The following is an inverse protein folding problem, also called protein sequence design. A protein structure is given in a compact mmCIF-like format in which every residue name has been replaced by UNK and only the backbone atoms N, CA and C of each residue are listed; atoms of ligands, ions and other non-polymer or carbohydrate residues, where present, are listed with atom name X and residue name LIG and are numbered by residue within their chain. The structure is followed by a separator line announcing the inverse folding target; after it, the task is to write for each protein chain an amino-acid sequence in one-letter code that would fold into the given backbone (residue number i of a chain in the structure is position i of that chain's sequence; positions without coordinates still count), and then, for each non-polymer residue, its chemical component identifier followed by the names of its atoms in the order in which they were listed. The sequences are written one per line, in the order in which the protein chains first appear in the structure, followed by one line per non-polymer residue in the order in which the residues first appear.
data_IF_314602250617
#
_entry.id   IF_314602250617
#
_cell.length_a   1.000
_cell.length_b   1.000
_cell.length_c   1.000
_cell.angle_alpha   90.00
_cell.angle_beta   90.00
_cell.angle_gamma   90.00
#
_symmetry.space_group_name_H-M   'P 1'
#
loop_
_entity.id
_entity.type
_entity.pdbx_description
1 polymer ?
#
# COMPACT_ATOMS: atom_id res chain seq x y z
N UNK A 1 46.32 -67.82 28.53
CA UNK A 1 46.20 -66.75 28.26
C UNK A 1 46.20 -66.80 26.95
N UNK A 2 45.75 -67.45 25.93
CA UNK A 2 44.50 -66.89 25.39
C UNK A 2 44.89 -65.81 24.62
N UNK A 3 45.28 -65.90 23.27
CA UNK A 3 44.72 -66.15 22.21
C UNK A 3 44.05 -65.62 21.24
N UNK A 4 44.33 -64.42 20.80
CA UNK A 4 43.40 -63.55 19.75
C UNK A 4 42.58 -63.93 18.59
N UNK A 5 41.23 -64.20 18.69
CA UNK A 5 40.93 -64.61 18.17
C UNK A 5 39.76 -63.30 16.58
N UNK A 6 39.73 -63.85 15.45
CA UNK A 6 39.47 -62.97 14.30
C UNK A 6 37.64 -63.53 14.40
N UNK A 7 37.03 -61.94 14.46
CA UNK A 7 36.27 -61.99 13.32
C UNK A 7 35.74 -60.44 12.57
N UNK A 8 35.60 -60.56 11.45
CA UNK A 8 35.11 -59.36 11.13
C UNK A 8 33.57 -58.60 10.87
N UNK A 9 33.22 -57.69 10.90
CA UNK A 9 32.09 -57.15 10.06
C UNK A 9 31.99 -56.42 9.22
N UNK A 10 31.61 -56.33 7.98
CA UNK A 10 31.46 -55.38 6.93
C UNK A 10 30.40 -53.95 7.73
N UNK A 11 31.05 -52.84 7.60
CA UNK A 11 30.57 -51.63 7.80
C UNK A 11 29.60 -51.49 6.29
N UNK A 12 28.60 -51.38 5.80
CA UNK A 12 27.67 -51.30 4.62
C UNK A 12 27.92 -50.38 4.35
N UNK A 13 28.77 -49.74 3.37
CA UNK A 13 28.85 -48.62 2.74
C UNK A 13 27.73 -48.25 1.79
N UNK A 14 26.68 -47.13 2.23
CA UNK A 14 24.94 -47.54 1.34
C UNK A 14 26.26 -46.58 0.08
N UNK A 15 26.76 -47.46 -0.94
CA UNK A 15 26.29 -46.47 -2.02
C UNK A 15 24.91 -46.52 -2.72
N UNK A 16 24.49 -44.99 -2.73
CA UNK A 16 23.61 -44.76 -3.13
C UNK A 16 23.95 -44.96 -4.92
N UNK A 17 23.63 -46.05 -5.36
CA UNK A 17 23.04 -45.90 -6.83
C UNK A 17 22.47 -44.86 -7.08
N UNK A 18 22.59 -43.41 -7.38
CA UNK A 18 21.86 -42.72 -8.09
C UNK A 18 21.09 -43.60 -9.58
N UNK A 19 20.25 -43.61 -9.71
CA UNK A 19 19.08 -44.22 -10.85
C UNK A 19 19.63 -43.46 -12.04
N UNK A 20 20.08 -43.85 -13.37
CA UNK A 20 20.02 -42.89 -14.33
C UNK A 20 19.21 -42.81 -14.91
N UNK A 21 17.61 -42.56 -14.83
CA UNK A 21 16.81 -42.08 -14.74
C UNK A 21 16.60 -40.40 -14.23
N UNK A 22 17.67 -39.90 -13.37
CA UNK A 22 18.21 -38.62 -13.14
C UNK A 22 19.22 -37.83 -14.09
N UNK A 23 19.01 -37.76 -15.33
CA UNK A 23 19.43 -37.20 -16.44
C UNK A 23 18.57 -36.42 -17.18
N UNK A 24 18.12 -35.52 -15.96
CA UNK A 24 18.05 -34.19 -16.16
C UNK A 24 18.54 -33.77 -17.75
N UNK A 25 17.31 -33.91 -18.81
CA UNK A 25 17.08 -33.83 -20.15
C UNK A 25 16.21 -31.89 -19.84
N UNK A 26 16.94 -31.21 -20.08
CA UNK A 26 16.56 -30.07 -20.68
C UNK A 26 15.59 -29.24 -20.29
N UNK A 27 16.21 -27.80 -19.85
CA UNK A 27 15.70 -26.70 -19.82
C UNK A 27 14.62 -26.08 -19.73
N UNK A 28 13.41 -26.70 -19.93
CA UNK A 28 12.15 -26.24 -19.87
C UNK A 28 11.53 -25.54 -18.27
N UNK A 29 11.52 -26.74 -17.37
CA UNK A 29 11.13 -25.96 -16.15
C UNK A 29 11.69 -25.14 -15.33
N UNK A 30 13.21 -24.89 -15.66
CA UNK A 30 13.99 -23.61 -14.95
C UNK A 30 13.66 -22.33 -15.53
N UNK A 31 13.55 -22.18 -16.40
CA UNK A 31 13.25 -20.85 -17.32
C UNK A 31 11.83 -20.45 -16.10
N UNK A 32 10.92 -20.93 -16.06
CA UNK A 32 9.09 -20.80 -15.82
C UNK A 32 9.36 -20.40 -14.02
N UNK A 33 10.64 -20.92 -13.38
CA UNK A 33 10.13 -20.69 -12.19
C UNK A 33 11.39 -19.00 -11.88
N UNK A 34 12.41 -19.25 -12.64
CA UNK A 34 13.01 -17.97 -12.80
C UNK A 34 12.52 -17.09 -13.30
N UNK A 35 12.03 -17.04 -14.29
CA UNK A 35 10.80 -15.91 -14.89
C UNK A 35 9.79 -15.18 -13.93
N UNK A 36 9.09 -16.63 -13.44
CA UNK A 36 8.22 -16.05 -11.90
C UNK A 36 8.38 -15.23 -10.86
N UNK A 37 10.10 -16.17 -10.61
CA UNK A 37 10.62 -15.39 -9.32
C UNK A 37 10.91 -13.16 -9.92
N UNK A 38 11.51 -13.79 -10.76
CA UNK A 38 12.03 -12.04 -11.40
C UNK A 38 10.77 -11.41 -11.30
N UNK A 39 9.55 -11.62 -11.94
CA UNK A 39 8.39 -10.89 -12.30
C UNK A 39 7.59 -11.00 -10.84
N UNK A 40 7.76 -11.71 -9.77
CA UNK A 40 7.36 -11.21 -8.34
C UNK A 40 8.24 -10.16 -7.77
N UNK A 41 9.14 -10.59 -7.96
CA UNK A 41 10.63 -9.36 -8.02
C UNK A 41 10.27 -8.08 -8.55
N UNK A 42 10.18 -8.06 -9.61
CA UNK A 42 9.77 -6.89 -10.41
C UNK A 42 8.91 -6.02 -10.16
N UNK A 43 7.71 -6.70 -9.90
CA UNK A 43 6.65 -5.96 -9.14
C UNK A 43 6.87 -5.88 -8.16
N UNK A 44 7.51 -6.28 -6.61
CA UNK A 44 7.87 -5.72 -5.34
C UNK A 44 8.75 -4.30 -5.63
N UNK A 45 9.60 -4.26 -7.26
CA UNK A 45 10.29 -2.93 -6.90
C UNK A 45 9.09 -1.83 -7.83
N UNK A 46 8.19 -1.69 -7.59
CA UNK A 46 7.37 -1.31 -8.41
C UNK A 46 6.15 -0.45 -7.30
N UNK A 47 6.17 -0.80 -6.06
CA UNK A 47 4.93 -0.55 -4.76
C UNK A 47 5.78 0.95 -4.42
N UNK A 48 5.16 1.86 -4.17
CA UNK A 48 5.86 3.44 -3.33
C UNK A 48 5.13 3.41 -2.24
N UNK A 49 5.11 4.38 -1.01
CA UNK A 49 4.72 4.01 0.20
C UNK A 49 4.26 5.82 0.09
N UNK A 50 2.98 5.61 0.59
CA UNK A 50 2.53 7.55 0.28
C UNK A 50 1.97 7.65 1.76
N UNK A 51 2.74 8.49 2.45
CA UNK A 51 1.89 9.22 3.34
C UNK A 51 0.84 10.31 3.64
N UNK A 52 0.04 10.06 3.98
CA UNK A 52 -1.14 10.78 3.82
C UNK A 52 -1.82 11.75 4.91
N UNK A 53 -1.46 12.99 5.19
CA UNK A 53 -2.33 13.97 6.39
C UNK A 53 -3.33 14.55 5.99
N UNK A 54 -4.48 14.49 6.52
CA UNK A 54 -5.41 14.95 5.90
C UNK A 54 -6.11 16.09 7.51
N UNK A 55 -6.30 16.89 7.06
CA UNK A 55 -6.45 17.98 7.75
C UNK A 55 -7.84 18.58 7.76
N UNK A 56 -8.61 17.96 8.95
CA UNK A 56 -10.23 18.43 9.07
C UNK A 56 -10.11 20.07 10.07
N UNK A 57 -10.87 21.42 9.29
CA UNK A 57 -10.75 22.57 9.50
C UNK A 57 -11.79 22.09 11.46
N UNK A 58 -11.06 23.67 11.92
CA UNK A 58 -11.72 24.19 13.33
C UNK A 58 -13.61 24.35 13.02
N UNK A 59 -14.21 24.17 11.91
CA UNK A 59 -15.24 24.95 12.11
C UNK A 59 -15.99 24.20 13.42
N UNK A 60 -17.57 24.87 13.15
CA UNK A 60 -18.67 24.34 14.26
C UNK A 60 -19.25 23.03 13.22
N UNK A 61 -19.29 21.64 13.18
CA UNK A 61 -19.49 20.80 12.64
C UNK A 61 -18.74 20.41 11.10
N UNK A 62 -17.40 20.83 11.93
CA UNK A 62 -16.53 20.55 10.52
C UNK A 62 -16.09 18.81 10.56
N UNK A 63 -16.43 18.04 11.66
CA UNK A 63 -15.82 16.78 11.33
C UNK A 63 -17.14 16.05 10.66
N UNK A 64 -16.91 14.73 9.80
CA UNK A 64 -17.66 13.58 9.54
C UNK A 64 -17.52 12.29 9.77
N UNK A 65 -18.44 11.48 10.41
CA UNK A 65 -18.43 10.02 10.17
C UNK A 65 -18.72 9.44 8.94
N UNK A 66 -18.90 10.04 7.71
CA UNK A 66 -18.89 9.51 6.13
C UNK A 66 -17.51 8.80 5.82
N UNK A 67 -17.56 7.70 4.89
CA UNK A 67 -16.71 7.22 4.22
C UNK A 67 -15.63 7.90 3.54
N UNK A 68 -14.28 8.84 4.03
CA UNK A 68 -13.66 9.07 3.34
C UNK A 68 -12.65 8.36 2.46
N UNK A 69 -12.80 8.61 0.90
CA UNK A 69 -11.69 8.11 0.21
C UNK A 69 -10.84 9.28 -0.58
N UNK A 70 -9.65 8.58 -1.55
CA UNK A 70 -8.58 9.57 -2.44
C UNK A 70 -7.63 8.97 -3.19
N UNK A 71 -8.20 9.72 -4.38
CA UNK A 71 -7.40 8.90 -5.31
C UNK A 71 -5.75 10.07 -5.66
N UNK A 72 -4.69 9.07 -5.92
CA UNK A 72 -3.76 10.07 -6.40
C UNK A 72 -3.18 10.11 -8.12
N UNK A 73 -2.62 10.77 -8.45
CA UNK A 73 -2.58 11.23 -10.05
C UNK A 73 -1.20 12.14 -9.85
N UNK A 74 -0.16 10.95 -10.62
CA UNK A 74 0.92 11.61 -11.23
C UNK A 74 1.32 11.23 -11.90
N UNK A 75 2.54 11.87 -13.08
CA UNK A 75 2.51 12.13 -14.40
C UNK A 75 2.60 10.63 -14.94
N UNK A 76 3.19 9.53 -14.36
CA UNK A 76 3.85 8.29 -14.81
C UNK A 76 2.03 7.49 -14.79
N UNK A 77 1.55 7.49 -13.70
CA UNK A 77 0.11 6.85 -13.81
C UNK A 77 -0.55 7.60 -12.33
N UNK A 78 -1.73 6.87 -12.00
CA UNK A 78 -3.19 7.50 -11.10
C UNK A 78 -3.11 5.81 -10.01
N UNK A 79 -3.85 6.32 -8.76
CA UNK A 79 -3.80 4.81 -7.78
C UNK A 79 -5.17 4.59 -8.52
N UNK A 80 -5.66 3.64 -7.45
CA UNK A 80 -6.56 3.18 -7.02
C UNK A 80 -7.49 3.79 -6.72
N UNK A 81 -8.28 3.43 -6.02
CA UNK A 81 -9.55 4.13 -5.10
C UNK A 81 -9.17 4.04 -3.81
N UNK A 82 -8.66 4.68 -2.74
CA UNK A 82 -7.98 4.45 -1.54
C UNK A 82 -9.04 4.76 0.04
N UNK A 83 -9.78 3.62 0.65
CA UNK A 83 -11.05 3.91 1.59
C UNK A 83 -9.14 4.74 2.87
N UNK A 84 -9.97 5.55 3.28
CA UNK A 84 -8.88 6.05 4.52
C UNK A 84 -9.59 5.54 5.51
N UNK A 85 -9.79 4.74 6.26
CA UNK A 85 -10.49 4.20 7.72
C UNK A 85 -9.99 4.02 8.85
N UNK A 86 -8.05 3.95 8.71
CA UNK A 86 -7.47 3.51 9.49
C UNK A 86 -6.18 4.46 9.71
N UNK A 87 -6.82 5.44 10.69
CA UNK A 87 -5.84 6.64 11.12
C UNK A 87 -4.95 6.17 12.20
N UNK A 88 -3.58 6.96 11.48
CA UNK A 88 -2.45 6.28 12.97
C UNK A 88 -2.49 6.50 13.98
N UNK A 89 -2.56 8.05 14.40
CA UNK A 89 -3.47 8.77 15.64
C UNK A 89 -4.37 8.46 16.54
N UNK A 90 -5.73 8.45 15.47
CA UNK A 90 -7.14 8.53 16.28
C UNK A 90 -7.83 6.99 16.07
N UNK A 91 -8.84 6.94 16.35
CA UNK A 91 -9.60 5.25 16.36
C UNK A 91 -11.11 5.90 15.45
N UNK A 92 -11.34 7.23 16.04
CA UNK A 92 -12.83 8.24 14.60
C UNK A 92 -11.91 9.58 14.21
N UNK A 93 -11.42 8.81 12.89
CA UNK A 93 -10.59 10.29 11.66
C UNK A 93 -11.24 10.73 11.54
N UNK A 94 -11.26 12.19 10.83
CA UNK A 94 -11.93 13.32 10.34
C UNK A 94 -13.06 14.25 11.06
N UNK A 95 -12.32 13.74 12.54
CA UNK A 95 -12.94 15.26 13.30
C UNK A 95 -12.59 16.44 13.49
N UNK A 96 -13.45 16.96 13.98
CA UNK A 96 -13.20 18.72 14.31
C UNK A 96 -12.03 19.27 14.38
N UNK A 97 -11.37 20.36 13.51
CA UNK A 97 -10.04 20.49 14.25
C UNK A 97 -8.93 19.60 14.37
N UNK A 98 -8.93 18.29 14.12
CA UNK A 98 -7.71 16.77 13.76
C UNK A 98 -6.97 16.86 12.63
N UNK A 99 -6.37 16.28 13.02
CA UNK A 99 -5.11 15.89 11.70
C UNK A 99 -5.32 14.40 11.64
N UNK A 100 -5.27 13.49 10.71
CA UNK A 100 -5.44 12.10 10.69
C UNK A 100 -3.93 11.96 9.49
N UNK A 101 -3.35 10.72 10.21
CA UNK A 101 -2.12 10.21 8.82
C UNK A 101 -2.65 9.05 8.40
N UNK A 102 -2.52 8.54 7.20
CA UNK A 102 -2.59 7.39 6.42
C UNK A 102 -1.47 7.04 5.80
N UNK A 103 -0.98 5.63 5.83
CA UNK A 103 -0.32 5.19 4.84
C UNK A 103 -0.89 4.38 3.79
N UNK A 104 -0.76 4.46 2.19
CA UNK A 104 -1.11 3.83 1.35
C UNK A 104 0.16 3.33 0.88
N UNK A 105 -0.30 2.26 -0.42
CA UNK A 105 1.11 1.92 -1.02
C UNK A 105 0.09 1.53 -2.12
N UNK A 106 1.07 1.73 -3.20
CA UNK A 106 0.18 1.62 -4.40
C UNK A 106 1.19 1.55 -5.54
N UNK A 107 1.09 1.23 -7.10
CA UNK A 107 1.88 1.13 -7.88
C UNK A 107 2.73 2.88 -8.06
N UNK A 108 4.24 2.74 -8.80
CA UNK A 108 4.53 3.99 -8.90
C UNK A 108 3.86 4.95 -9.69
N UNK A 109 3.47 6.00 -9.16
CA UNK A 109 2.63 7.03 -9.87
C UNK A 109 3.34 8.32 -10.64
N UNK A 110 5.08 8.38 -9.93
CA UNK A 110 5.75 9.55 -10.82
C UNK A 110 5.47 10.37 -9.58
N UNK A 111 5.83 11.91 -10.24
CA UNK A 111 5.55 12.80 -9.53
C UNK A 111 3.96 13.55 -9.41
N UNK A 112 3.58 13.40 -8.05
CA UNK A 112 2.18 13.59 -8.18
C UNK A 112 1.90 15.70 -8.71
N UNK A 113 0.94 15.64 -9.55
CA UNK A 113 0.29 16.91 -10.11
C UNK A 113 -1.42 17.05 -9.29
N UNK A 114 -2.25 16.43 -8.85
CA UNK A 114 -3.17 16.04 -8.70
C UNK A 114 -3.99 15.21 -7.14
N UNK A 115 -4.85 15.42 -6.71
CA UNK A 115 -5.69 14.56 -5.95
C UNK A 115 -7.20 14.61 -5.86
N UNK A 116 -8.18 13.44 -5.97
CA UNK A 116 -9.28 13.38 -5.85
C UNK A 116 -9.52 12.97 -4.44
N UNK A 117 -10.27 13.52 -3.87
CA UNK A 117 -10.82 13.28 -1.98
C UNK A 117 -11.95 13.75 -2.22
N UNK A 118 -12.61 12.62 -1.31
CA UNK A 118 -14.20 13.01 -1.08
C UNK A 118 -14.71 12.12 0.15
N UNK A 119 -16.09 11.88 -0.32
CA UNK A 119 -16.83 10.58 1.02
C UNK A 119 -17.92 10.69 0.68
N UNK A 120 -18.62 9.61 0.74
CA UNK A 120 -19.52 8.81 0.03
C UNK A 120 -21.11 9.37 0.53
N UNK A 121 -21.29 10.56 1.66
CA UNK A 121 -22.24 11.72 2.04
C UNK A 121 -23.25 10.51 2.98
N UNK A 122 -22.80 9.51 3.44
CA UNK A 122 -23.19 8.60 4.74
C UNK A 122 -23.08 9.24 5.89
N UNK A 123 -24.24 8.56 6.75
CA UNK A 123 -23.98 8.95 8.44
C UNK A 123 -25.06 10.13 8.61
N UNK A 124 -24.55 10.33 10.00
CA UNK A 124 -25.59 11.90 10.31
C UNK A 124 -24.13 13.01 10.26
N UNK A 125 -24.81 13.96 10.16
CA UNK A 125 -24.29 15.64 9.58
C UNK A 125 -22.81 14.85 8.85
N UNK A 126 -22.88 14.12 7.56
CA UNK A 126 -21.75 13.83 6.70
C UNK A 126 -21.14 15.08 6.21
N UNK A 127 -21.69 16.44 5.99
CA UNK A 127 -20.72 17.60 5.45
C UNK A 127 -19.94 17.57 6.44
N UNK A 128 -18.49 17.82 5.33
CA UNK A 128 -16.54 17.74 6.00
C UNK A 128 -15.78 19.10 5.70
N UNK A 129 -15.66 19.38 6.68
CA UNK A 129 -14.79 20.84 6.22
C UNK A 129 -13.51 20.52 6.28
N UNK A 130 -12.81 20.45 4.89
CA UNK A 130 -11.73 19.65 4.47
C UNK A 130 -10.49 21.13 4.47
N UNK A 131 -9.92 21.01 5.41
CA UNK A 131 -8.69 22.30 5.55
C UNK A 131 -7.77 21.91 4.44
N UNK A 132 -7.15 20.99 3.94
CA UNK A 132 -5.88 20.76 3.30
C UNK A 132 -5.58 19.33 3.77
N UNK A 133 -4.83 18.82 2.52
CA UNK A 133 -3.69 17.50 2.37
C UNK A 133 -2.56 17.44 2.17
N UNK A 134 -1.84 17.08 3.01
CA UNK A 134 -0.45 16.68 2.53
C UNK A 134 0.17 15.50 2.42
N UNK A 135 1.07 15.20 1.13
CA UNK A 135 1.37 13.93 1.30
C UNK A 135 2.69 13.62 0.61
N UNK A 136 3.45 12.77 1.54
CA UNK A 136 4.58 12.73 1.53
C UNK A 136 5.34 11.49 0.59
N UNK A 137 5.76 11.57 -0.95
CA UNK A 137 6.19 10.32 -1.53
C UNK A 137 7.56 10.02 -0.83
N UNK A 138 7.79 8.42 -0.36
CA UNK A 138 8.60 7.69 0.38
C UNK A 138 9.78 8.12 -0.67
N UNK A 139 9.76 7.12 -1.87
CA UNK A 139 10.35 6.93 -3.20
C UNK A 139 10.82 8.44 -3.48
N UNK A 140 10.38 9.65 -3.69
CA UNK A 140 11.12 10.72 -3.81
C UNK A 140 11.61 11.54 -2.96
N UNK A 141 11.44 11.13 -1.63
CA UNK A 141 11.46 12.41 -0.39
C UNK A 141 10.70 14.22 -0.99
N UNK A 142 9.82 13.77 -1.30
CA UNK A 142 8.94 14.83 -1.99
C UNK A 142 7.20 14.74 -1.27
N UNK A 143 7.14 16.14 -0.73
CA UNK A 143 6.27 16.89 0.13
C UNK A 143 5.21 17.85 -1.06
N UNK A 144 3.92 17.08 -1.19
CA UNK A 144 2.94 18.08 -2.02
C UNK A 144 1.49 18.19 -0.63
N UNK A 145 1.49 19.82 -0.90
CA UNK A 145 -0.13 19.62 -0.39
C UNK A 145 -0.94 20.84 -1.20
N UNK A 146 -2.12 20.15 -0.45
CA UNK A 146 -3.43 20.21 -1.35
C UNK A 146 -3.82 21.36 -0.67
N UNK A 147 -5.00 22.29 -0.88
CA UNK A 147 -5.54 23.11 -0.02
C UNK A 147 -6.69 22.95 -0.78
N UNK A 148 -7.67 22.82 0.06
CA UNK A 148 -9.33 22.65 -0.20
C UNK A 148 -9.84 24.16 0.61
N UNK A 149 -9.66 24.56 1.70
CA UNK A 149 -10.90 25.40 2.55
C UNK A 149 -12.06 25.43 2.18
N UNK A 150 -12.86 24.09 1.98
CA UNK A 150 -14.22 24.27 1.97
C UNK A 150 -15.50 23.17 2.18
N UNK A 151 -16.48 23.41 2.46
CA UNK A 151 -17.08 22.18 2.62
C UNK A 151 -17.35 21.36 1.85
N UNK A 152 -17.05 19.88 1.92
CA UNK A 152 -17.73 18.78 0.97
C UNK A 152 -18.54 18.26 1.44
N UNK A 153 -20.05 18.61 0.90
CA UNK A 153 -21.61 18.70 1.93
C UNK A 153 -22.41 18.66 0.26
N UNK A 154 -23.44 17.60 0.56
CA UNK A 154 -24.71 17.88 -0.74
C UNK A 154 -25.72 19.35 -0.48
N UNK A 155 -25.26 19.55 1.49
CA UNK A 155 -26.28 20.98 1.18
C UNK A 155 -25.51 21.74 1.69
N UNK A 156 -24.03 21.85 1.91
CA UNK A 156 -23.51 23.22 1.72
C UNK A 156 -22.55 23.24 0.18
N UNK A 157 -21.75 24.82 0.60
CA UNK A 157 -20.71 25.22 -0.69
C UNK A 157 -21.26 24.68 -2.09
N UNK A 158 -20.76 24.10 -2.66
CA UNK A 158 -21.47 23.53 -4.34
C UNK A 158 -21.93 22.09 -4.26
N UNK A 159 -23.05 21.83 -3.17
CA UNK A 159 -23.21 20.55 -3.15
C UNK A 159 -22.92 19.18 -3.58
N UNK A 160 -21.08 19.54 -3.71
CA UNK A 160 -20.33 18.52 -3.89
C UNK A 160 -19.95 17.53 -2.72
N UNK A 161 -19.48 16.40 -2.92
CA UNK A 161 -19.15 15.65 -1.60
C UNK A 161 -17.39 14.90 -1.90
N UNK A 162 -17.18 15.83 -3.12
CA UNK A 162 -15.97 15.04 -3.47
C UNK A 162 -15.28 16.26 -4.49
N UNK A 163 -13.45 16.69 -4.37
CA UNK A 163 -13.41 17.63 -5.27
C UNK A 163 -11.72 17.54 -5.76
N UNK A 164 -11.69 17.73 -6.98
CA UNK A 164 -10.01 17.47 -6.99
C UNK A 164 -9.02 19.13 -7.30
N UNK A 165 -7.91 18.33 -6.37
CA UNK A 165 -7.44 19.63 -5.52
C UNK A 165 -5.64 19.15 -6.66
N UNK A 166 -5.06 20.64 -6.36
CA UNK A 166 -4.05 20.87 -7.18
C UNK A 166 -2.89 21.24 -6.23
N UNK A 167 -1.52 21.10 -6.16
CA UNK A 167 -0.56 21.74 -5.33
C UNK A 167 -0.33 23.09 -5.22
#
# INVERSE_FOLDING_TARGET
MNGEFSVGANKPEIQRDIPRSFVIRGDKQKNDIDNNLNKEESQARNVTEYTIKVYTGDKRGAGTDANVHIILFGNEDKSEVFQLSQSLEHQNPFERGKVDTFKIKTKRLGSLYSIEIGHDGKGFASGWFLEKVEITDASRNSVYCFYCNRWLSEDESDGLTAVQLYP
#
